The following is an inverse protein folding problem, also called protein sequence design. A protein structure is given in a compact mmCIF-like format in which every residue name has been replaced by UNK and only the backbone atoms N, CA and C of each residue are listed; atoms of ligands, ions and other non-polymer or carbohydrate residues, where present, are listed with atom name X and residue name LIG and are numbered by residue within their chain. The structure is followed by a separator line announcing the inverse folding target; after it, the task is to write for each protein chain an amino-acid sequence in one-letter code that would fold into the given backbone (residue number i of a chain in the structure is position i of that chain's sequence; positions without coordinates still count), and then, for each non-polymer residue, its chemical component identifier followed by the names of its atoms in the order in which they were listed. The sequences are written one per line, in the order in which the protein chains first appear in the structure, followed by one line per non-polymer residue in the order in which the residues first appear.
data_IF_769338897838
#
_entry.id   IF_769338897838
#
_cell.length_a   1.000
_cell.length_b   1.000
_cell.length_c   1.000
_cell.angle_alpha   90.00
_cell.angle_beta   90.00
_cell.angle_gamma   90.00
#
_symmetry.space_group_name_H-M   'P 1'
#
loop_
_entity.id
_entity.type
_entity.pdbx_description
1 polymer ?
#
# COMPACT_ATOMS: atom_id res chain seq x y z
N UNK A 1 39.90 21.00 36.72
CA UNK A 1 39.72 19.98 35.64
C UNK A 1 38.87 20.16 34.79
N UNK A 2 39.11 20.51 33.65
CA UNK A 2 37.94 21.37 32.65
C UNK A 2 38.20 20.06 31.58
N UNK A 3 36.49 19.71 31.69
CA UNK A 3 36.08 18.83 31.46
C UNK A 3 34.87 19.43 29.97
N UNK A 4 36.01 19.00 28.52
CA UNK A 4 35.63 19.37 27.43
C UNK A 4 33.54 19.09 27.55
N UNK A 5 32.92 19.72 27.17
CA UNK A 5 31.21 19.71 26.25
C UNK A 5 31.36 19.68 25.51
N UNK A 6 31.59 18.00 24.43
CA UNK A 6 31.11 17.70 23.46
C UNK A 6 29.99 18.26 23.11
N UNK A 7 29.33 18.97 22.46
CA UNK A 7 28.04 19.39 21.43
C UNK A 7 28.18 18.33 20.40
N UNK A 8 27.59 17.39 20.77
CA UNK A 8 27.21 16.29 19.25
C UNK A 8 25.80 17.14 18.64
N UNK A 9 26.11 17.72 17.94
CA UNK A 9 25.61 18.22 16.35
C UNK A 9 24.85 17.07 15.95
N UNK A 10 23.18 17.07 16.12
CA UNK A 10 22.45 15.85 15.25
C UNK A 10 22.46 16.11 13.82
N UNK A 11 22.85 14.83 13.01
CA UNK A 11 22.90 14.44 11.51
C UNK A 11 21.75 13.18 11.59
N UNK A 12 20.53 14.56 11.02
CA UNK A 12 19.60 13.78 10.13
C UNK A 12 20.35 12.97 8.78
N UNK A 13 20.15 11.56 8.74
CA UNK A 13 20.18 10.99 7.74
C UNK A 13 19.45 11.74 6.32
N UNK A 14 20.01 12.67 5.06
CA UNK A 14 19.25 12.49 4.13
C UNK A 14 18.58 11.72 3.10
N UNK A 15 17.40 11.89 3.21
CA UNK A 15 16.58 10.37 2.89
C UNK A 15 16.75 11.08 0.36
N UNK A 16 17.83 10.47 -0.20
CA UNK A 16 18.38 9.96 -0.89
C UNK A 16 17.24 9.63 -1.72
N UNK A 17 16.54 10.68 -2.18
CA UNK A 17 15.57 10.11 -3.67
C UNK A 17 15.95 10.03 -5.14
N UNK A 18 16.57 8.69 -5.16
CA UNK A 18 17.53 8.52 -6.39
C UNK A 18 16.38 8.11 -6.94
N UNK A 19 15.40 8.67 -7.59
CA UNK A 19 14.49 8.67 -9.35
C UNK A 19 14.69 8.38 -10.03
N UNK A 20 15.71 7.15 -10.29
CA UNK A 20 16.44 6.80 -11.23
C UNK A 20 15.26 6.91 -12.33
N UNK A 21 15.26 7.67 -13.68
CA UNK A 21 14.66 8.25 -14.80
C UNK A 21 15.10 6.79 -15.64
N UNK A 22 14.62 5.82 -15.27
CA UNK A 22 15.06 5.08 -16.54
C UNK A 22 14.73 6.04 -17.90
N UNK A 23 15.60 5.62 -19.11
CA UNK A 23 14.57 6.32 -20.33
C UNK A 23 13.91 5.97 -20.53
N UNK A 24 12.98 6.73 -21.52
CA UNK A 24 12.11 6.13 -22.38
C UNK A 24 12.44 5.32 -24.29
N UNK A 25 12.80 4.07 -23.63
CA UNK A 25 12.73 3.39 -24.72
C UNK A 25 11.73 3.24 -25.65
N UNK A 26 11.76 3.49 -26.58
CA UNK A 26 10.61 3.93 -27.72
C UNK A 26 10.27 2.32 -28.43
N UNK A 27 9.27 1.64 -27.79
CA UNK A 27 7.88 0.72 -28.44
C UNK A 27 6.83 1.44 -28.18
N UNK A 28 6.33 2.18 -28.86
CA UNK A 28 5.19 2.54 -29.05
C UNK A 28 4.40 1.72 -29.81
N UNK A 29 3.90 0.20 -28.94
CA UNK A 29 3.02 -0.32 -29.65
C UNK A 29 1.96 0.42 -29.69
N UNK A 30 1.09 -0.08 -30.98
CA UNK A 30 0.17 0.47 -31.08
C UNK A 30 -1.09 0.31 -30.60
N UNK A 31 -1.04 -0.04 -29.57
CA UNK A 31 -1.97 -0.29 -28.40
C UNK A 31 -2.76 0.62 -27.69
N UNK A 32 -3.56 1.06 -28.05
CA UNK A 32 -4.97 1.36 -27.44
C UNK A 32 -4.99 2.45 -26.14
N UNK A 33 -5.12 3.47 -26.97
CA UNK A 33 -5.14 4.37 -25.67
C UNK A 33 -6.10 4.11 -24.89
N UNK A 34 -5.98 4.07 -23.56
CA UNK A 34 -6.89 3.79 -22.42
C UNK A 34 -7.69 4.97 -22.28
N UNK A 35 -8.83 4.91 -22.25
CA UNK A 35 -9.68 6.30 -21.89
C UNK A 35 -9.42 6.75 -20.91
N UNK A 36 -9.67 7.89 -20.64
CA UNK A 36 -9.32 9.05 -19.32
C UNK A 36 -10.25 8.52 -18.48
N UNK A 37 -11.39 8.10 -18.55
CA UNK A 37 -12.41 7.38 -17.78
C UNK A 37 -11.70 5.75 -17.12
N UNK A 38 -11.19 4.99 -18.02
CA UNK A 38 -10.60 4.19 -17.18
C UNK A 38 -9.64 3.96 -16.54
N UNK A 39 -8.58 5.32 -17.08
CA UNK A 39 -7.39 5.49 -15.82
C UNK A 39 -8.19 6.23 -14.68
N UNK A 40 -9.34 6.70 -14.47
CA UNK A 40 -9.26 7.68 -13.22
C UNK A 40 -10.28 6.59 -12.30
N UNK A 41 -10.84 5.03 -13.18
CA UNK A 41 -11.75 4.17 -12.46
C UNK A 41 -10.91 3.07 -12.21
N UNK A 42 -9.70 3.13 -12.74
CA UNK A 42 -8.74 2.40 -11.95
C UNK A 42 -7.91 2.93 -10.65
N UNK A 43 -7.80 4.06 -11.01
CA UNK A 43 -6.76 4.51 -9.84
C UNK A 43 -7.97 4.51 -8.23
N UNK A 44 -8.93 4.84 -8.63
CA UNK A 44 -10.03 4.42 -7.63
C UNK A 44 -10.17 3.17 -6.97
N UNK A 45 -10.30 1.87 -7.82
CA UNK A 45 -10.11 1.00 -7.56
C UNK A 45 -9.04 0.42 -6.63
N UNK A 46 -7.97 0.83 -7.28
CA UNK A 46 -6.61 0.69 -6.80
C UNK A 46 -6.45 1.47 -5.02
N UNK A 47 -6.88 2.45 -5.12
CA UNK A 47 -7.16 3.06 -3.35
C UNK A 47 -7.92 1.84 -2.55
N UNK A 48 -9.06 1.81 -2.85
CA UNK A 48 -10.05 0.76 -2.54
C UNK A 48 -9.38 -0.18 -2.04
N UNK A 49 -8.54 -0.90 -2.57
CA UNK A 49 -8.08 -2.31 -2.59
C UNK A 49 -6.76 -2.19 -1.71
N UNK A 50 -5.96 -1.30 -1.85
CA UNK A 50 -4.87 -0.98 -0.67
C UNK A 50 -5.91 -0.13 0.45
N UNK A 51 -6.55 0.20 0.95
CA UNK A 51 -6.96 0.44 1.75
C UNK A 51 -7.29 -1.03 2.52
N UNK A 52 -8.34 -1.39 1.92
CA UNK A 52 -8.81 -3.05 2.65
C UNK A 52 -7.26 -4.07 2.91
N UNK A 53 -6.73 -3.91 1.89
CA UNK A 53 -5.50 -4.33 2.21
C UNK A 53 -4.63 -4.15 3.31
N UNK A 54 -4.08 -2.48 3.75
CA UNK A 54 -3.93 -2.50 4.87
C UNK A 54 -4.75 -2.63 6.07
N UNK A 55 -6.30 -2.28 6.05
CA UNK A 55 -6.98 -3.16 7.06
C UNK A 55 -6.58 -4.37 7.39
N UNK A 56 -6.80 -5.16 6.73
CA UNK A 56 -6.75 -6.81 7.04
C UNK A 56 -5.78 -6.76 7.18
N UNK A 57 -4.04 -6.49 6.88
CA UNK A 57 -3.11 -6.71 7.49
C UNK A 57 -2.90 -6.46 8.89
N UNK A 58 -3.77 -5.07 9.36
CA UNK A 58 -3.33 -5.01 10.77
C UNK A 58 -4.09 -5.67 11.87
N UNK A 59 -5.11 -6.44 11.06
CA UNK A 59 -5.71 -7.11 11.90
C UNK A 59 -5.19 -8.50 11.82
N UNK A 60 -4.80 -9.01 11.22
CA UNK A 60 -3.62 -10.29 10.97
C UNK A 60 -2.78 -10.09 12.47
N UNK A 61 -2.13 -8.84 12.62
CA UNK A 61 -1.50 -8.37 13.34
C UNK A 61 -1.97 -8.43 14.73
N UNK A 62 -3.17 -7.97 14.88
CA UNK A 62 -3.14 -7.73 16.61
C UNK A 62 -4.72 -8.37 16.99
N UNK A 63 -5.03 -9.61 15.92
CA UNK A 63 -6.60 -10.23 16.21
C UNK A 63 -6.04 -11.59 15.77
N UNK A 64 -6.60 -12.84 16.39
CA UNK A 64 -6.29 -14.11 16.13
C UNK A 64 -8.05 -14.63 15.39
N UNK A 65 -8.70 -13.16 15.02
CA UNK A 65 -9.73 -13.31 13.94
C UNK A 65 -9.65 -13.81 12.88
N UNK A 66 -10.91 -14.08 12.07
CA UNK A 66 -10.57 -14.35 10.69
C UNK A 66 -11.31 -13.29 9.87
N UNK A 67 -10.75 -12.81 9.05
CA UNK A 67 -11.18 -11.47 8.68
C UNK A 67 -11.29 -11.75 7.12
N UNK A 68 -12.06 -10.79 6.16
CA UNK A 68 -12.27 -10.98 4.65
C UNK A 68 -12.33 -9.62 4.67
N UNK A 69 -11.63 -8.70 3.24
CA UNK A 69 -11.99 -7.46 2.82
C UNK A 69 -13.38 -7.16 2.20
N UNK A 70 -13.87 -5.95 2.10
CA UNK A 70 -15.12 -5.79 1.81
C UNK A 70 -15.29 -4.23 1.09
N UNK A 71 -15.30 -3.66 0.40
CA UNK A 71 -15.96 -2.46 -0.48
C UNK A 71 -16.46 -1.25 -0.15
N UNK A 72 -16.63 -1.80 1.50
CA UNK A 72 -17.58 -0.54 2.14
C UNK A 72 -17.34 0.68 2.44
N UNK A 73 -17.68 1.70 1.84
CA UNK A 73 -17.69 3.17 2.12
C UNK A 73 -18.10 4.06 3.43
N UNK A 74 -18.41 2.84 3.87
CA UNK A 74 -18.81 3.15 5.50
C UNK A 74 -17.94 2.40 6.77
N UNK A 75 -16.68 2.56 6.27
CA UNK A 75 -15.66 2.11 7.33
C UNK A 75 -15.97 0.84 7.56
N UNK A 76 -16.27 -0.45 6.97
CA UNK A 76 -16.51 -1.81 7.23
C UNK A 76 -15.63 -2.33 6.00
N UNK A 77 -14.27 -2.08 6.02
CA UNK A 77 -13.29 -2.59 5.12
C UNK A 77 -12.54 -4.02 5.39
N UNK A 78 -12.84 -4.09 6.84
CA UNK A 78 -13.05 -5.50 6.82
C UNK A 78 -14.18 -6.34 7.67
N UNK A 79 -14.67 -7.53 7.54
CA UNK A 79 -15.31 -8.27 8.64
C UNK A 79 -14.79 -9.47 9.15
N UNK A 80 -15.53 -9.38 10.35
CA UNK A 80 -15.02 -10.61 10.60
C UNK A 80 -16.01 -11.75 10.41
N UNK A 81 -15.46 -13.27 10.13
CA UNK A 81 -16.50 -14.50 9.99
C UNK A 81 -16.05 -15.45 10.02
N UNK A 82 -16.64 -16.91 9.77
CA UNK A 82 -16.37 -18.22 10.19
C UNK A 82 -14.98 -18.61 9.08
N UNK A 83 -13.89 -19.95 9.46
CA UNK A 83 -12.86 -20.13 8.62
C UNK A 83 -14.24 -20.76 7.13
N UNK A 84 -13.45 -20.27 5.88
CA UNK A 84 -13.82 -21.22 4.99
C UNK A 84 -13.15 -22.28 5.12
N UNK A 85 -14.32 -23.49 5.18
CA UNK A 85 -13.66 -25.32 4.85
C UNK A 85 -13.72 -25.49 3.26
N UNK A 86 -13.23 -25.58 3.09
CA UNK A 86 -13.17 -26.60 1.62
C UNK A 86 -13.68 -27.58 1.39
N UNK A 87 -14.63 -28.25 0.90
CA UNK A 87 -15.14 -29.70 1.24
C UNK A 87 -14.07 -30.77 0.27
N UNK A 88 -13.87 -31.30 1.40
CA UNK A 88 -12.85 -32.52 1.13
C UNK A 88 -13.86 -33.73 0.24
N UNK A 89 -13.73 -34.00 -1.23
CA UNK A 89 -13.94 -34.06 -1.99
C UNK A 89 -13.29 -35.34 -2.79
#
# INVERSE_FOLDING_TARGET
MNFRLTVYHSAKPKHNQSWSMNSPGANIALSSRPSLKEVRDSAEQQHIAAQQKAALQHAHVHSSGFFITQDSSFGNLILPVLPRLEPDF
#
